data_IF_363675173700
#
_entry.id   IF_363675173700
#
_cell.length_a   1.000
_cell.length_b   1.000
_cell.length_c   1.000
_cell.angle_alpha   90.00
_cell.angle_beta   90.00
_cell.angle_gamma   90.00
#
_symmetry.space_group_name_H-M   'P 1'
#
loop_
_entity.id
_entity.type
_entity.pdbx_description
1 polymer ?
#
# COMPACT_ATOMS: atom_id res chain seq x y z
N UNK A 1 -22.35 -2.24 7.94
CA UNK A 1 -20.80 -2.24 7.22
C UNK A 1 -19.72 -2.54 7.63
N UNK A 2 -18.85 -2.94 6.97
CA UNK A 2 -17.75 -3.93 7.47
C UNK A 2 -16.65 -2.41 7.54
N UNK A 3 -16.12 -2.91 8.74
CA UNK A 3 -15.08 -2.17 9.39
C UNK A 3 -13.97 -2.52 9.43
N UNK A 4 -13.61 -3.64 9.26
CA UNK A 4 -12.51 -4.75 8.80
C UNK A 4 -12.57 -5.83 7.67
N UNK A 5 -11.96 -5.28 6.79
CA UNK A 5 -11.73 -6.84 5.43
C UNK A 5 -10.30 -7.06 5.78
N UNK A 6 -10.82 -8.78 5.99
CA UNK A 6 -9.04 -9.40 6.17
C UNK A 6 -9.32 -10.64 4.92
N UNK A 7 -8.55 -10.24 4.04
CA UNK A 7 -8.82 -11.66 2.69
C UNK A 7 -7.24 -11.93 2.64
N UNK A 8 -7.24 -13.51 2.82
CA UNK A 8 -5.93 -14.24 2.96
C UNK A 8 -6.40 -15.42 1.94
N UNK A 9 -5.48 -15.71 0.43
CA UNK A 9 -5.66 -17.16 -0.25
C UNK A 9 -4.48 -17.34 -0.19
N UNK A 10 -4.12 -18.32 0.38
CA UNK A 10 -2.59 -19.19 0.57
C UNK A 10 -2.16 -20.19 -0.58
N UNK A 11 -3.56 -20.17 -1.24
CA UNK A 11 -3.33 -21.22 -2.73
C UNK A 11 -3.82 -20.55 -3.83
N UNK A 12 -3.70 -20.86 -5.26
CA UNK A 12 -4.53 -21.07 -6.63
C UNK A 12 -5.42 -20.68 -6.65
N UNK A 13 -6.49 -19.49 -6.54
CA UNK A 13 -7.82 -19.07 -6.77
C UNK A 13 -7.83 -18.67 -8.26
N UNK A 14 -8.42 -19.95 -8.95
CA UNK A 14 -9.03 -19.18 -10.27
C UNK A 14 -9.91 -18.29 -10.53
N UNK A 15 -9.91 -17.21 -9.70
CA UNK A 15 -11.13 -16.19 -9.23
C UNK A 15 -11.14 -15.17 -8.93
N UNK A 16 -9.83 -14.45 -9.96
CA UNK A 16 -10.23 -13.11 -9.49
C UNK A 16 -11.33 -12.03 -9.41
N UNK A 17 -12.51 -12.86 -10.02
CA UNK A 17 -13.53 -12.32 -9.96
C UNK A 17 -14.08 -12.48 -9.01
N UNK A 18 -13.85 -13.53 -7.69
CA UNK A 18 -14.75 -13.63 -6.65
C UNK A 18 -13.88 -12.32 -5.49
N UNK A 19 -12.62 -12.14 -5.42
CA UNK A 19 -11.70 -11.10 -5.01
C UNK A 19 -12.42 -9.67 -5.22
N UNK A 20 -12.86 -9.69 -6.60
CA UNK A 20 -13.10 -8.23 -6.93
C UNK A 20 -14.58 -8.41 -6.20
N UNK A 21 -16.02 -9.38 -6.40
CA UNK A 21 -16.86 -8.97 -5.52
C UNK A 21 -16.74 -8.46 -4.03
N UNK A 22 -16.10 -9.62 -3.57
CA UNK A 22 -15.70 -9.08 -1.87
C UNK A 22 -15.38 -7.91 -1.51
N UNK A 23 -14.32 -7.32 -2.34
CA UNK A 23 -13.77 -5.86 -2.36
C UNK A 23 -15.11 -5.08 -2.38
N UNK A 24 -16.02 -4.98 -3.48
CA UNK A 24 -17.14 -4.19 -3.63
C UNK A 24 -18.29 -4.19 -2.56
N UNK A 25 -18.40 -5.68 -1.96
CA UNK A 25 -19.04 -5.28 -0.80
C UNK A 25 -18.43 -4.99 0.93
N UNK A 26 -17.21 -5.09 0.54
CA UNK A 26 -16.62 -4.70 1.71
C UNK A 26 -16.32 -3.23 2.13
N UNK A 27 -15.37 -2.53 0.47
CA UNK A 27 -14.97 -1.04 0.91
C UNK A 27 -16.46 -0.32 0.49
N UNK A 28 -16.85 0.31 1.94
CA UNK A 28 -18.00 1.26 2.18
C UNK A 28 -17.40 1.97 2.74
N UNK A 29 -18.24 3.54 2.85
CA UNK A 29 -17.84 4.27 3.66
C UNK A 29 -17.54 4.10 5.30
N UNK A 30 -17.86 2.96 5.70
CA UNK A 30 -17.35 2.49 6.92
C UNK A 30 -16.13 1.80 7.62
N UNK A 31 -15.31 1.17 5.99
CA UNK A 31 -14.11 0.52 6.37
C UNK A 31 -12.97 1.73 7.09
N UNK A 32 -12.45 0.84 7.79
CA UNK A 32 -11.20 1.46 8.25
C UNK A 32 -10.15 0.43 8.54
N UNK A 33 -9.69 -0.94 8.36
CA UNK A 33 -8.83 -1.71 7.44
C UNK A 33 -9.14 -2.73 6.39
N UNK A 34 -8.61 -2.70 5.50
CA UNK A 34 -8.07 -3.21 4.38
C UNK A 34 -7.23 -4.10 4.37
N UNK A 35 -7.13 -5.82 4.60
CA UNK A 35 -5.43 -6.49 4.42
C UNK A 35 -6.48 -7.67 3.04
N UNK A 36 -5.19 -7.18 2.23
CA UNK A 36 -5.02 -8.95 1.13
C UNK A 36 -4.08 -8.81 1.02
N UNK A 37 -3.80 -10.06 0.97
CA UNK A 37 -2.88 -10.92 0.33
C UNK A 37 -2.97 -12.24 -0.09
N UNK A 38 -2.67 -12.57 -1.37
CA UNK A 38 -2.86 -13.24 -2.49
C UNK A 38 -1.84 -14.10 -3.00
N UNK A 39 -1.29 -15.03 -1.81
CA UNK A 39 0.01 -15.84 -2.23
C UNK A 39 0.01 -16.75 -3.66
N UNK A 40 -1.48 -17.19 -3.73
CA UNK A 40 -1.33 -18.16 -5.12
C UNK A 40 -1.87 -17.35 -6.13
N UNK A 41 -1.87 -16.42 -6.69
CA UNK A 41 -2.05 -15.65 -8.16
C UNK A 41 -1.02 -16.54 -9.27
N UNK A 42 -1.39 -17.12 -9.97
CA UNK A 42 -0.54 -17.41 -11.18
C UNK A 42 -0.45 -15.85 -12.51
N UNK A 43 -1.35 -15.34 -12.36
CA UNK A 43 -1.77 -13.79 -12.82
C UNK A 43 -1.49 -13.05 -11.99
N UNK A 44 -0.95 -11.70 -12.45
CA UNK A 44 -0.48 -10.43 -11.58
C UNK A 44 -2.54 -9.94 -11.53
N UNK A 45 -2.34 -10.04 -10.17
CA UNK A 45 -4.14 -9.00 -9.67
C UNK A 45 -3.76 -8.05 -9.87
N UNK A 46 -4.47 -7.39 -10.25
CA UNK A 46 -4.67 -6.13 -10.15
C UNK A 46 -5.86 -5.11 -8.84
N UNK A 47 -5.24 -4.65 -8.32
CA UNK A 47 -6.24 -3.90 -6.83
C UNK A 47 -6.90 -2.98 -7.71
N UNK A 48 -8.25 -3.02 -7.17
CA UNK A 48 -9.37 -2.36 -7.96
C UNK A 48 -9.42 -1.35 -7.25
N UNK A 49 -8.26 -0.02 -7.54
CA UNK A 49 -8.05 1.29 -7.07
C UNK A 49 -9.59 2.07 -7.07
N UNK A 50 -10.45 2.13 -8.73
CA UNK A 50 -11.37 2.44 -8.67
C UNK A 50 -12.35 2.54 -7.09
N UNK A 51 -12.52 1.22 -6.79
CA UNK A 51 -13.11 0.99 -5.67
C UNK A 51 -12.79 1.99 -4.35
N UNK A 52 -11.78 2.93 -4.38
CA UNK A 52 -11.87 4.02 -3.26
C UNK A 52 -11.79 4.72 -4.05
N UNK A 53 -12.21 5.27 -4.97
CA UNK A 53 -12.63 6.75 -5.43
C UNK A 53 -14.06 7.64 -4.29
N UNK A 54 -14.16 8.58 -4.50
CA UNK A 54 -15.34 9.31 -3.79
C UNK A 54 -15.05 9.41 -2.73
N UNK A 55 -13.90 9.56 -2.19
CA UNK A 55 -13.18 9.91 -1.20
C UNK A 55 -13.57 8.31 0.14
N UNK A 56 -13.36 7.57 -0.52
CA UNK A 56 -13.58 6.14 -0.05
C UNK A 56 -12.60 6.17 0.74
N UNK A 57 -11.40 6.06 0.26
CA UNK A 57 -10.16 5.93 0.91
C UNK A 57 -9.83 6.76 1.91
N UNK A 58 -10.68 8.12 2.17
CA UNK A 58 -10.48 8.81 3.46
C UNK A 58 -10.94 7.86 4.35
N UNK A 59 -11.91 6.99 4.39
CA UNK A 59 -11.92 6.27 5.75
C UNK A 59 -11.10 4.88 6.18
N UNK A 60 -10.18 4.94 5.36
CA UNK A 60 -9.45 3.59 5.74
C UNK A 60 -7.94 4.12 6.48
N UNK A 61 -7.59 3.51 8.05
CA UNK A 61 -6.61 4.15 8.68
C UNK A 61 -5.30 2.86 8.64
N UNK A 62 -5.71 1.46 7.98
CA UNK A 62 -5.04 0.64 7.46
C UNK A 62 -5.03 -0.42 6.49
N UNK A 63 -4.33 -0.06 5.66
CA UNK A 63 -4.02 -0.32 4.33
C UNK A 63 -2.31 -1.68 4.23
N UNK A 64 -2.84 -3.09 3.69
CA UNK A 64 -1.79 -4.27 3.92
C UNK A 64 -2.14 -4.80 2.46
N UNK A 65 -1.56 -4.68 1.55
CA UNK A 65 -1.56 -5.72 0.17
C UNK A 65 0.13 -6.29 0.08
N UNK A 66 -0.38 -7.47 -0.41
CA UNK A 66 0.26 -8.36 -0.67
C UNK A 66 0.30 -9.29 -1.82
N UNK A 67 0.93 -9.09 -2.66
CA UNK A 67 1.42 -10.13 -3.57
C UNK A 67 0.06 -9.86 -4.84
N UNK A 68 0.17 -8.60 -5.21
CA UNK A 68 -0.85 -7.89 -6.31
C UNK A 68 -0.13 -6.58 -6.69
N UNK A 69 -0.88 -6.22 -8.02
CA UNK A 69 -0.35 -4.73 -8.36
C UNK A 69 -1.04 -3.74 -8.00
N UNK A 70 -0.43 -2.68 -7.30
CA UNK A 70 -1.20 -1.53 -6.44
C UNK A 70 -1.10 -0.10 -7.62
N UNK A 71 -1.84 0.16 -8.24
CA UNK A 71 -1.68 1.13 -9.49
C UNK A 71 -2.97 2.36 -9.13
N UNK A 72 -2.48 3.08 -8.03
CA UNK A 72 -3.19 4.13 -7.48
C UNK A 72 -3.16 5.55 -8.94
N UNK A 73 -4.54 5.83 -8.72
CA UNK A 73 -4.63 6.66 -9.65
C UNK A 73 -4.80 8.07 -9.61
N UNK A 74 -5.07 9.03 -9.71
CA UNK A 74 -4.33 10.53 -9.15
C UNK A 74 -5.85 10.73 -8.44
N UNK A 75 -6.83 10.14 -9.10
CA UNK A 75 -8.39 10.52 -8.27
C UNK A 75 -8.89 9.85 -7.09
N UNK A 76 -7.33 9.39 -6.48
CA UNK A 76 -7.87 8.27 -5.33
C UNK A 76 -7.84 9.31 -4.04
N UNK A 77 -7.74 10.72 -4.40
CA UNK A 77 -7.75 12.12 -3.67
C UNK A 77 -6.99 11.51 -2.45
N UNK A 78 -6.94 12.48 -1.20
CA UNK A 78 -6.14 12.24 -0.11
C UNK A 78 -6.97 11.25 0.76
N UNK A 79 -5.92 10.47 0.85
CA UNK A 79 -6.28 9.09 2.03
C UNK A 79 -6.13 10.01 3.67
N UNK A 80 -6.83 10.75 4.05
CA UNK A 80 -6.36 11.61 5.02
C UNK A 80 -6.37 10.81 6.19
N UNK A 81 -7.09 9.82 6.84
CA UNK A 81 -7.35 8.36 7.36
C UNK A 81 -5.75 7.93 7.74
N UNK A 82 -5.61 7.41 6.89
CA UNK A 82 -4.15 6.22 6.23
C UNK A 82 -3.12 6.30 7.27
N UNK A 83 -2.92 5.42 8.52
CA UNK A 83 -1.90 5.47 9.49
C UNK A 83 -0.78 4.56 9.38
N UNK A 84 -1.18 3.83 8.91
CA UNK A 84 -0.75 2.58 8.41
C UNK A 84 -0.53 1.76 6.58
N UNK A 85 0.47 2.10 6.16
CA UNK A 85 0.88 1.45 4.89
C UNK A 85 1.82 0.41 4.74
N UNK A 86 1.31 -0.92 4.71
CA UNK A 86 1.96 -2.51 4.30
C UNK A 86 1.92 -2.74 3.08
N UNK A 87 3.02 -2.79 2.34
CA UNK A 87 2.92 -3.62 1.16
C UNK A 87 3.98 -4.41 0.72
N UNK A 88 3.97 -5.94 0.74
CA UNK A 88 4.32 -7.09 0.56
C UNK A 88 4.04 -7.81 -0.74
N UNK A 89 5.58 -7.71 -1.46
CA UNK A 89 5.79 -8.17 -2.87
C UNK A 89 4.24 -7.70 -3.47
N UNK A 90 4.36 -6.41 -3.54
CA UNK A 90 3.61 -5.35 -4.40
C UNK A 90 4.04 -5.34 -5.64
N UNK A 91 3.50 -5.13 -6.62
CA UNK A 91 3.99 -4.16 -7.87
C UNK A 91 3.44 -2.67 -8.10
N UNK A 92 4.39 -2.27 -7.90
CA UNK A 92 4.13 -0.64 -7.78
C UNK A 92 5.71 -0.05 -8.32
N UNK A 93 5.63 0.94 -9.09
CA UNK A 93 6.55 2.16 -9.49
C UNK A 93 6.63 3.22 -8.33
N UNK A 94 8.31 3.31 -8.07
CA UNK A 94 9.35 4.11 -7.52
C UNK A 94 7.77 5.85 -7.49
N UNK A 95 7.65 6.18 -8.97
CA UNK A 95 6.59 7.20 -9.28
C UNK A 95 5.06 7.08 -9.24
N UNK A 96 4.51 5.56 -9.08
CA UNK A 96 2.94 5.91 -8.31
C UNK A 96 3.17 6.21 -6.98
N UNK A 97 3.90 4.83 -5.99
CA UNK A 97 4.18 5.40 -4.54
C UNK A 97 4.75 6.99 -4.66
N UNK A 98 5.33 7.64 -5.13
CA UNK A 98 5.65 8.73 -4.49
C UNK A 98 4.61 10.02 -4.66
N UNK A 99 3.75 9.59 -5.66
CA UNK A 99 2.22 10.08 -5.80
C UNK A 99 1.46 10.04 -5.07
N UNK A 100 1.15 8.91 -4.37
CA UNK A 100 0.55 8.10 -3.60
C UNK A 100 1.17 9.15 -2.04
N UNK A 101 2.08 8.64 -1.77
CA UNK A 101 2.86 9.32 -0.34
C UNK A 101 2.70 10.94 -0.29
N UNK A 102 2.36 11.50 -1.53
CA UNK A 102 2.66 12.76 -1.44
C UNK A 102 1.40 13.48 -0.99
N UNK A 103 0.33 12.55 -0.71
CA UNK A 103 -1.28 12.85 -0.68
C UNK A 103 -1.31 12.15 1.29
N UNK A 104 -0.46 11.27 1.80
CA UNK A 104 -0.75 10.79 2.70
C UNK A 104 -0.87 11.43 4.57
N UNK A 105 -1.23 12.82 4.44
CA UNK A 105 -1.12 13.50 5.71
C UNK A 105 -1.06 12.76 6.92
N UNK A 106 -1.37 12.43 6.91
CA UNK A 106 -1.80 11.17 8.63
C UNK A 106 -0.78 9.49 8.62
N UNK A 107 -0.15 9.45 7.68
CA UNK A 107 0.59 8.45 7.69
C UNK A 107 1.73 8.48 8.90
N UNK A 108 2.14 7.28 9.65
CA UNK A 108 2.30 7.10 10.63
C UNK A 108 3.73 6.09 10.54
N UNK A 109 3.31 5.11 9.60
CA UNK A 109 4.25 3.99 9.69
C UNK A 109 4.12 2.80 7.95
N UNK A 110 5.04 3.00 7.21
CA UNK A 110 5.86 2.92 6.18
C UNK A 110 6.14 1.58 6.27
N UNK A 111 6.11 0.47 5.38
CA UNK A 111 6.17 -1.12 4.98
C UNK A 111 6.53 -1.23 3.78
N UNK A 112 7.52 -1.73 3.07
CA UNK A 112 8.02 -1.85 1.81
C UNK A 112 8.70 -3.29 1.88
N UNK A 113 8.08 -4.68 1.48
CA UNK A 113 8.63 -5.30 1.39
C UNK A 113 8.66 -6.44 0.11
N UNK A 114 9.77 -6.86 -0.51
CA UNK A 114 9.54 -7.44 -1.28
C UNK A 114 9.22 -6.58 -3.28
N UNK A 115 9.16 -4.93 -2.52
CA UNK A 115 8.52 -4.02 -3.82
C UNK A 115 10.16 -4.02 -5.10
N UNK A 116 9.71 -4.93 -5.34
CA UNK A 116 10.85 -5.01 -6.74
C UNK A 116 11.00 -3.60 -7.76
N UNK A 117 9.59 -2.96 -8.07
CA UNK A 117 9.65 -2.07 -8.95
C UNK A 117 10.04 -1.18 -8.22
N UNK A 118 10.56 -0.64 -7.20
CA UNK A 118 10.85 0.65 -6.94
C UNK A 118 12.48 0.42 -6.98
N UNK A 119 12.91 1.12 -7.62
CA UNK A 119 14.31 1.52 -7.54
C UNK A 119 14.82 2.96 -7.20
N UNK A 120 13.85 3.98 -6.42
CA UNK A 120 14.54 5.20 -5.70
C UNK A 120 12.76 5.49 -5.06
N UNK A 121 13.02 5.48 -3.53
CA UNK A 121 11.87 5.20 -3.17
C UNK A 121 12.22 7.04 -2.33
N UNK A 122 11.49 7.75 -2.38
CA UNK A 122 11.57 9.66 -2.02
C UNK A 122 10.21 10.15 -1.02
N UNK A 123 10.69 10.37 0.07
CA UNK A 123 9.76 9.74 0.85
C UNK A 123 9.44 11.84 0.83
N UNK A 124 7.96 12.21 0.53
CA UNK A 124 7.94 13.45 0.87
C UNK A 124 7.73 14.30 2.33
N UNK A 125 8.15 15.56 2.12
CA UNK A 125 8.30 16.73 3.26
C UNK A 125 6.85 16.63 4.27
N UNK A 126 5.85 16.47 3.41
CA UNK A 126 4.26 16.16 3.50
C UNK A 126 4.04 14.98 4.28
N UNK A 127 4.59 14.26 4.49
CA UNK A 127 4.54 13.01 5.53
C UNK A 127 5.23 13.77 7.23
N UNK A 128 4.14 14.73 7.74
CA UNK A 128 4.80 15.35 9.09
C UNK A 128 4.86 14.04 10.25
N UNK A 129 3.99 13.19 10.40
CA UNK A 129 3.73 11.96 10.97
C UNK A 129 4.11 10.52 11.13
N UNK A 130 5.00 10.12 10.10
CA UNK A 130 5.96 9.58 9.67
C UNK A 130 6.55 9.38 10.83
N UNK A 131 6.71 8.18 11.43
CA UNK A 131 8.11 7.79 12.27
C UNK A 131 8.51 6.40 12.22
N UNK A 132 7.81 5.53 11.61
CA UNK A 132 8.47 4.07 11.07
C UNK A 132 8.45 4.46 9.34
N UNK A 133 9.70 3.59 9.30
CA UNK A 133 10.04 3.61 7.44
C UNK A 133 10.91 2.00 7.75
N UNK A 134 10.15 1.19 6.89
CA UNK A 134 10.65 -0.43 7.00
C UNK A 134 10.93 -0.13 5.57
N UNK A 135 11.99 -0.79 4.58
CA UNK A 135 12.13 -1.38 3.36
C UNK A 135 12.96 -2.86 3.69
N UNK A 136 12.62 -3.60 3.29
CA UNK A 136 13.10 -5.17 3.57
C UNK A 136 12.74 -5.92 2.07
N UNK A 137 14.09 -6.39 1.65
CA UNK A 137 14.28 -7.15 0.33
C UNK A 137 13.42 -6.71 -1.30
N UNK A 138 13.71 -5.77 -1.19
CA UNK A 138 13.46 -4.77 -2.37
C UNK A 138 14.94 -4.63 -3.45
N UNK A 139 14.96 -5.88 -4.15
CA UNK A 139 16.00 -5.88 -4.99
C UNK A 139 16.79 -5.04 -5.97
N UNK A 140 15.89 -4.06 -6.45
CA UNK A 140 16.06 -3.09 -7.18
C UNK A 140 16.35 -1.06 -6.52
N UNK A 141 16.02 -1.64 -5.12
CA UNK A 141 16.03 -0.46 -4.25
C UNK A 141 17.69 -0.15 -4.60
N UNK A 142 17.75 1.03 -5.30
CA UNK A 142 19.17 1.95 -4.72
C UNK A 142 19.12 3.16 -3.93
N UNK A 143 18.11 3.73 -3.92
CA UNK A 143 18.58 5.69 -3.48
C UNK A 143 16.99 5.40 -2.21
N UNK A 144 17.26 5.62 -0.96
CA UNK A 144 16.07 6.23 -0.07
C UNK A 144 16.55 7.30 0.11
N UNK A 145 15.87 8.39 -0.31
CA UNK A 145 15.59 9.60 0.16
C UNK A 145 14.67 9.91 0.90
N UNK A 146 14.62 10.83 2.12
CA UNK A 146 13.70 11.26 3.13
C UNK A 146 13.80 12.46 3.38
N UNK A 147 12.46 13.43 3.55
CA UNK A 147 12.16 14.69 3.98
C UNK A 147 11.34 15.18 4.60
N UNK A 148 10.86 13.78 5.27
CA UNK A 148 9.63 13.64 6.60
C UNK A 148 10.52 13.70 7.89
N UNK A 149 10.52 14.93 8.53
CA UNK A 149 11.25 15.39 9.45
C UNK A 149 10.75 14.69 10.98
N UNK A 150 10.18 13.32 10.92
CA UNK A 150 10.03 12.81 12.05
C UNK A 150 10.08 11.53 11.99
N UNK A 151 11.01 10.88 11.21
CA UNK A 151 11.12 9.43 10.96
C UNK A 151 12.01 9.44 11.73
N UNK A 152 11.85 8.43 13.25
CA UNK A 152 12.62 7.77 14.00
C UNK A 152 13.23 6.63 14.33
N UNK A 153 12.00 5.67 13.27
CA UNK A 153 12.26 4.39 13.15
C UNK A 153 12.85 4.08 11.86
N UNK A 154 13.73 3.56 11.26
CA UNK A 154 14.29 3.29 10.45
C UNK A 154 14.69 1.77 10.22
N UNK A 155 14.46 0.74 9.23
CA UNK A 155 14.75 -0.63 9.29
C UNK A 155 15.48 -1.02 7.66
N UNK A 156 16.29 -1.03 7.59
CA UNK A 156 16.24 -1.62 5.74
C UNK A 156 17.44 -2.66 5.93
N UNK A 157 17.13 -3.88 5.39
CA UNK A 157 17.39 -5.31 4.69
C UNK A 157 17.51 -5.23 3.28
N UNK A 158 18.13 -6.23 3.03
CA UNK A 158 18.47 -6.35 1.17
C UNK A 158 19.56 -5.82 0.81
N UNK A 159 19.95 -6.49 -0.18
CA UNK A 159 21.07 -6.29 -0.62
C UNK A 159 21.76 -5.45 -1.39
N UNK A 160 22.55 -4.67 -0.88
CA UNK A 160 23.61 -3.64 -1.15
C UNK A 160 22.41 -2.10 -2.10
N UNK A 161 22.22 -1.25 -1.32
CA UNK A 161 21.68 0.28 -1.22
C UNK A 161 22.92 0.73 -2.37
#
# INVERSE_FOLDING_TARGET
GVKTFNLQVPYELDVCDHVDHWLQFAITPRIEELNLMLYGTVQEYNFPCSLLSDGIANYIRFLDLGHCAFRPTVELGSWRSLKRLCLSFVHITGDELGCVLSNLFALEWLELIYCDKIASLKIPCTLQQLSYLKVSECSRMRVIESKAPKVSNFYFTGYKV
#
